data_IF_925618538834
#
_entry.id   IF_925618538834
#
_cell.length_a   1.000
_cell.length_b   1.000
_cell.length_c   1.000
_cell.angle_alpha   90.00
_cell.angle_beta   90.00
_cell.angle_gamma   90.00
#
_symmetry.space_group_name_H-M   'P 1'
#
loop_
_entity.id
_entity.type
_entity.pdbx_description
1 polymer ?
#
# COMPACT_ATOMS: atom_id res chain seq x y z
N UNK A 1 8.88 17.66 9.43
CA UNK A 1 9.78 15.80 9.71
C UNK A 1 10.46 16.59 11.14
N UNK A 2 11.11 18.04 11.39
CA UNK A 2 11.79 18.42 12.25
C UNK A 2 10.70 17.77 13.51
N UNK A 3 9.26 18.77 13.42
CA UNK A 3 8.59 18.63 14.76
C UNK A 3 8.59 17.00 15.09
N UNK A 4 8.43 16.13 14.16
CA UNK A 4 8.29 14.71 14.48
C UNK A 4 8.99 13.37 13.98
N UNK A 5 10.38 13.98 15.09
CA UNK A 5 11.26 12.92 14.90
C UNK A 5 11.20 11.38 14.23
N UNK A 6 9.90 10.73 14.83
CA UNK A 6 9.58 9.83 14.51
C UNK A 6 8.84 9.01 13.73
N UNK A 7 7.67 10.16 12.75
CA UNK A 7 7.65 10.18 11.07
C UNK A 7 9.20 10.00 10.48
N UNK A 8 8.89 8.83 9.48
CA UNK A 8 10.32 8.46 8.71
C UNK A 8 9.52 8.92 7.18
N UNK A 9 8.56 9.33 6.82
CA UNK A 9 7.43 9.26 6.14
C UNK A 9 6.66 10.13 6.11
N UNK A 10 6.69 11.31 4.99
CA UNK A 10 5.81 11.83 4.98
C UNK A 10 5.10 12.19 3.41
N UNK A 11 3.73 12.21 3.49
CA UNK A 11 2.82 12.35 2.07
C UNK A 11 2.17 13.66 2.49
N UNK A 12 1.60 14.07 1.45
CA UNK A 12 0.19 15.46 1.64
C UNK A 12 -0.80 14.87 0.60
N UNK A 13 -2.05 15.71 0.87
CA UNK A 13 -3.26 15.09 0.06
C UNK A 13 -3.17 15.45 -1.28
N UNK A 14 -3.61 14.91 -2.02
CA UNK A 14 -3.48 15.50 -3.76
C UNK A 14 -4.65 15.72 -4.42
N UNK A 15 -4.76 16.88 -5.17
CA UNK A 15 -5.80 17.74 -6.04
C UNK A 15 -5.78 16.50 -6.89
N UNK A 16 -7.02 15.56 -7.14
CA UNK A 16 -7.49 14.61 -8.13
C UNK A 16 -7.60 15.17 -9.48
N UNK A 17 -7.15 15.19 -10.71
CA UNK A 17 -7.56 15.57 -12.08
C UNK A 17 -7.82 14.53 -13.26
N UNK A 18 -8.53 14.30 -14.06
CA UNK A 18 -8.64 13.33 -15.05
C UNK A 18 -9.20 13.72 -16.44
N UNK A 19 -8.22 13.20 -16.73
CA UNK A 19 -9.21 13.17 -18.80
C UNK A 19 -9.77 11.97 -19.34
N UNK A 20 -10.19 11.00 -18.46
CA UNK A 20 -10.12 9.79 -18.32
C UNK A 20 -11.58 9.24 -18.27
N UNK A 21 -12.90 8.52 -19.33
CA UNK A 21 -14.13 8.86 -19.12
C UNK A 21 -14.60 7.72 -17.98
N UNK A 22 -13.72 6.97 -17.39
CA UNK A 22 -14.24 6.28 -16.12
C UNK A 22 -13.48 6.66 -15.27
N UNK A 23 -13.22 7.56 -14.46
CA UNK A 23 -12.02 8.22 -13.25
C UNK A 23 -12.76 7.94 -12.27
N UNK A 24 -14.44 7.66 -11.96
CA UNK A 24 -15.19 7.34 -10.69
C UNK A 24 -14.31 6.86 -9.73
N UNK A 25 -13.61 5.35 -10.17
CA UNK A 25 -13.40 4.24 -8.98
C UNK A 25 -12.05 4.85 -8.94
N UNK A 26 -11.14 6.29 -9.58
CA UNK A 26 -10.11 6.32 -8.87
C UNK A 26 -10.10 7.76 -8.17
N UNK A 27 -11.19 8.51 -8.62
CA UNK A 27 -11.57 9.40 -7.35
C UNK A 27 -11.76 8.88 -5.91
N UNK A 28 -12.96 7.62 -5.83
CA UNK A 28 -12.85 7.64 -4.88
C UNK A 28 -11.84 6.79 -4.29
N UNK A 29 -10.66 6.55 -4.87
CA UNK A 29 -9.76 6.04 -3.74
C UNK A 29 -8.76 7.38 -3.44
N UNK A 30 -8.83 8.25 -4.30
CA UNK A 30 -7.86 9.67 -3.71
C UNK A 30 -8.68 10.73 -2.96
N UNK A 31 -9.88 10.12 -2.73
CA UNK A 31 -10.53 10.51 -1.34
C UNK A 31 -10.01 9.70 -0.34
N UNK A 32 -10.80 8.24 -0.57
CA UNK A 32 -10.15 7.53 0.87
C UNK A 32 -8.78 7.44 1.24
N UNK A 33 -7.74 7.79 0.19
CA UNK A 33 -6.32 7.90 0.25
C UNK A 33 -6.05 9.47 0.96
N UNK A 34 -6.73 10.19 0.44
CA UNK A 34 -6.58 11.40 1.03
C UNK A 34 -7.40 11.92 2.91
N UNK A 35 -8.05 11.02 2.88
CA UNK A 35 -8.44 10.84 4.63
C UNK A 35 -7.47 9.82 5.57
N UNK A 36 -6.66 9.66 4.97
CA UNK A 36 -5.84 8.82 5.69
C UNK A 36 -4.86 9.61 6.20
N UNK A 37 -4.41 10.18 7.30
CA UNK A 37 -3.63 10.96 8.00
C UNK A 37 -2.48 10.77 9.05
N UNK A 38 -3.10 10.05 9.95
CA UNK A 38 -2.01 9.97 10.89
C UNK A 38 -1.37 8.72 11.27
N UNK A 39 -0.41 8.00 11.45
CA UNK A 39 0.98 7.03 11.59
C UNK A 39 -0.25 5.36 11.63
N UNK A 40 -1.39 6.00 12.82
CA UNK A 40 -1.90 4.41 13.29
C UNK A 40 -2.94 4.20 11.95
N UNK A 41 -3.11 5.02 11.07
CA UNK A 41 -4.51 5.30 10.23
C UNK A 41 -3.79 4.56 8.94
N UNK A 42 -2.16 5.46 9.08
CA UNK A 42 -1.35 4.49 7.69
C UNK A 42 -1.27 3.41 7.73
N UNK A 43 -0.82 2.42 9.13
CA UNK A 43 -0.52 1.51 9.45
C UNK A 43 -1.60 0.20 9.00
N UNK A 44 -3.16 0.64 9.45
CA UNK A 44 -4.15 -0.42 9.39
C UNK A 44 -4.49 -0.44 7.79
N UNK A 45 -4.48 0.45 7.68
CA UNK A 45 -5.27 0.19 5.83
C UNK A 45 -3.81 -0.04 4.84
N UNK A 46 -2.96 -0.23 5.08
CA UNK A 46 -1.82 -0.67 4.23
C UNK A 46 -2.20 -1.78 3.54
N UNK A 47 -3.02 -2.75 4.12
CA UNK A 47 -3.05 -3.84 3.29
C UNK A 47 -4.47 -3.60 2.78
N UNK A 48 -5.57 -2.36 2.60
CA UNK A 48 -6.59 -2.14 1.61
C UNK A 48 -6.45 -2.19 0.32
N UNK A 49 -5.40 -0.97 0.39
CA UNK A 49 -4.64 -0.46 -0.89
C UNK A 49 -3.35 1.09 -0.58
N UNK A 50 -2.68 1.42 -1.60
CA UNK A 50 -1.81 2.11 -1.25
C UNK A 50 -2.15 3.32 -0.71
N UNK A 51 -1.65 3.62 0.69
CA UNK A 51 -2.15 4.67 1.86
C UNK A 51 -1.65 6.42 1.46
N UNK A 52 -0.53 6.07 0.22
CA UNK A 52 0.10 7.53 0.03
C UNK A 52 0.51 7.43 -1.46
N UNK A 53 0.08 8.63 -1.91
CA UNK A 53 0.09 8.74 -3.57
C UNK A 53 1.90 9.04 -3.13
N UNK A 54 2.23 8.46 -3.96
CA UNK A 54 4.29 8.55 -4.25
C UNK A 54 4.78 9.37 -4.31
N UNK A 55 3.68 10.19 -5.63
CA UNK A 55 4.21 11.35 -6.28
C UNK A 55 4.00 12.31 -5.06
N UNK A 56 3.73 12.82 -3.86
CA UNK A 56 3.60 13.75 -2.81
C UNK A 56 4.76 13.60 -1.97
N UNK A 57 5.49 12.06 -1.34
CA UNK A 57 6.01 11.62 -0.58
C UNK A 57 7.44 12.19 -0.36
N UNK A 58 8.27 12.42 0.76
CA UNK A 58 9.47 12.68 1.12
C UNK A 58 9.50 11.64 2.45
N UNK A 59 10.50 11.09 2.14
CA UNK A 59 11.18 10.12 3.38
C UNK A 59 12.56 10.93 3.85
N UNK A 60 12.99 10.17 5.25
CA UNK A 60 14.53 10.40 5.77
C UNK A 60 15.67 9.71 5.02
N UNK A 61 16.09 10.07 4.41
CA UNK A 61 17.61 9.47 4.14
C UNK A 61 18.17 8.24 4.16
N UNK A 62 18.14 7.90 5.70
CA UNK A 62 18.45 6.73 6.11
C UNK A 62 17.69 5.61 6.30
N UNK A 63 16.72 5.43 5.96
CA UNK A 63 15.53 4.81 5.04
C UNK A 63 16.00 3.63 4.05
N UNK A 64 16.67 4.59 3.13
CA UNK A 64 17.05 3.51 2.23
C UNK A 64 18.24 2.95 2.62
N UNK A 65 19.33 2.86 3.65
CA UNK A 65 20.03 2.49 3.69
C UNK A 65 20.00 1.61 4.95
N UNK A 66 19.02 1.84 5.84
CA UNK A 66 18.43 0.70 6.69
C UNK A 66 17.86 0.05 6.47
N UNK A 67 16.89 -0.02 5.32
CA UNK A 67 15.96 -0.99 5.33
C UNK A 67 15.80 -1.39 3.27
N UNK A 68 16.64 -0.80 2.71
CA UNK A 68 17.18 -0.49 1.15
C UNK A 68 15.80 0.24 0.41
N UNK A 69 16.38 0.25 -1.02
CA UNK A 69 15.94 1.29 -2.22
C UNK A 69 14.61 0.54 -2.98
N UNK A 70 14.11 1.22 -3.89
CA UNK A 70 13.28 0.15 -4.40
C UNK A 70 13.71 -0.78 -4.89
N UNK A 71 13.00 -1.88 -5.24
CA UNK A 71 12.57 -3.04 -5.68
C UNK A 71 12.24 -2.87 -7.03
N UNK A 72 13.44 -3.89 -7.91
CA UNK A 72 13.09 -3.24 -9.56
C UNK A 72 12.38 -5.19 -10.17
N UNK A 73 11.54 -5.67 -9.26
CA UNK A 73 11.09 -7.02 -9.43
C UNK A 73 9.92 -6.77 -10.10
N UNK A 74 8.83 -7.68 -10.64
CA UNK A 74 7.61 -7.51 -11.11
C UNK A 74 6.51 -7.17 -10.11
N UNK A 75 6.36 -6.55 -9.21
CA UNK A 75 6.07 -5.80 -8.52
C UNK A 75 5.87 -4.18 -8.28
N UNK A 76 4.35 -3.76 -7.44
CA UNK A 76 4.17 -2.23 -7.76
C UNK A 76 5.14 -1.67 -6.51
N UNK A 77 6.62 -0.96 -7.00
CA UNK A 77 7.52 -0.46 -6.53
C UNK A 77 7.25 0.07 -5.39
N UNK A 78 6.03 1.20 -5.49
CA UNK A 78 6.47 2.21 -4.20
C UNK A 78 4.89 1.57 -3.32
N UNK A 79 4.22 0.38 -3.53
CA UNK A 79 3.58 -0.32 -2.36
C UNK A 79 4.14 -1.43 -1.60
N UNK A 80 4.91 -1.70 -2.08
CA UNK A 80 5.95 -2.86 -1.29
C UNK A 80 7.15 -2.16 -0.82
N UNK A 81 7.73 -1.03 -1.29
CA UNK A 81 8.39 -0.12 -0.20
C UNK A 81 7.61 0.64 0.46
N UNK A 82 6.24 0.73 0.86
CA UNK A 82 5.69 0.80 1.72
C UNK A 82 5.25 0.11 2.87
N UNK A 83 5.16 -1.08 2.04
CA UNK A 83 4.85 -2.45 3.13
C UNK A 83 6.10 -2.85 3.61
N UNK A 84 7.23 -3.09 3.28
CA UNK A 84 8.56 -3.21 3.95
C UNK A 84 8.88 -1.96 5.04
N UNK A 85 8.64 -0.80 4.96
CA UNK A 85 9.34 0.30 5.74
C UNK A 85 8.37 0.67 7.02
N UNK A 86 7.34 -0.09 6.93
CA UNK A 86 5.83 -0.19 7.79
C UNK A 86 6.38 -1.35 8.46
N UNK A 87 6.65 -2.66 7.72
CA UNK A 87 6.71 -3.92 8.41
C UNK A 87 8.13 -3.47 9.57
N UNK A 88 9.09 -3.07 9.04
CA UNK A 88 10.48 -2.04 9.76
C UNK A 88 10.11 -1.53 11.24
N UNK A 89 8.65 -1.32 11.22
CA UNK A 89 8.32 0.18 12.03
C UNK A 89 8.30 1.49 12.03
N UNK A 90 8.40 1.72 10.54
CA UNK A 90 8.45 2.92 9.90
C UNK A 90 7.20 3.85 10.44
N UNK A 91 7.15 4.81 10.58
CA UNK A 91 5.83 5.86 10.92
C UNK A 91 6.11 7.15 9.74
N UNK A 92 4.47 6.32 9.12
CA UNK A 92 4.23 7.05 8.22
C UNK A 92 2.93 8.30 8.39
N UNK A 93 3.36 9.63 8.05
CA UNK A 93 1.92 10.27 7.73
C UNK A 93 2.04 11.42 6.64
N UNK A 94 0.38 12.19 6.68
CA UNK A 94 0.63 12.62 6.19
C UNK A 94 -0.05 14.13 6.06
N UNK A 95 0.43 15.08 5.48
CA UNK A 95 -0.30 16.93 5.66
C UNK A 95 -1.50 16.70 5.08
N UNK A 96 -2.67 17.59 5.68
CA UNK A 96 -4.01 17.82 5.21
C UNK A 96 -3.71 18.35 4.03
N UNK A 97 -3.02 19.05 3.64
CA UNK A 97 -2.93 20.30 2.49
C UNK A 97 -2.61 19.92 1.35
N UNK A 98 -3.15 20.15 -0.07
CA UNK A 98 -3.03 19.74 -1.05
C UNK A 98 -1.97 20.21 -1.82
N UNK A 99 -0.79 19.39 -1.53
CA UNK A 99 0.22 20.27 -2.47
C UNK A 99 0.66 19.79 -3.59
N UNK A 100 -0.04 18.62 -4.41
CA UNK A 100 0.44 18.12 -5.54
C UNK A 100 -1.30 17.66 -6.26
N UNK A 101 -1.33 18.24 -7.32
CA UNK A 101 -2.43 18.12 -8.68
C UNK A 101 -1.71 16.53 -9.62
N UNK A 102 -3.18 15.43 -9.19
CA UNK A 102 -2.29 14.30 -9.89
C UNK A 102 -3.15 14.20 -10.96
N UNK A 103 -2.60 14.12 -12.21
CA UNK A 103 -2.91 13.83 -13.60
C UNK A 103 -3.27 12.73 -13.95
N UNK A 104 -4.18 12.45 -13.81
CA UNK A 104 -4.88 11.16 -14.44
C UNK A 104 -5.06 11.11 -15.82
N UNK A 105 -4.28 9.69 -16.66
CA UNK A 105 -4.38 10.14 -17.98
C UNK A 105 -4.42 8.57 -18.33
N UNK A 106 -4.62 8.02 -19.80
CA UNK A 106 -5.27 6.80 -20.13
C UNK A 106 -3.33 5.92 -20.57
N UNK A 107 -2.55 6.94 -20.56
CA UNK A 107 -1.22 6.37 -20.69
C UNK A 107 -0.06 6.12 -19.39
N UNK A 108 -0.93 6.77 -18.13
CA UNK A 108 -0.27 7.08 -16.71
C UNK A 108 0.38 5.25 -16.67
N UNK A 109 1.37 5.09 -16.12
CA UNK A 109 2.12 4.33 -15.95
C UNK A 109 1.52 2.78 -14.81
N UNK A 110 0.33 3.24 -13.97
CA UNK A 110 -0.29 2.41 -12.58
C UNK A 110 -1.42 2.05 -13.76
N UNK A 111 -1.65 2.62 -14.43
CA UNK A 111 -2.68 2.03 -15.55
C UNK A 111 -2.31 1.14 -16.51
N UNK A 112 -1.21 0.94 -16.85
CA UNK A 112 -0.98 0.22 -18.25
C UNK A 112 0.09 -0.92 -17.89
N UNK A 113 1.15 -0.62 -16.64
CA UNK A 113 2.37 -1.19 -16.67
C UNK A 113 1.89 -2.95 -15.87
N UNK A 114 2.47 -4.01 -16.17
CA UNK A 114 1.97 -5.29 -15.65
C UNK A 114 2.34 -5.01 -13.97
N UNK A 115 3.25 -4.35 -13.33
CA UNK A 115 3.66 -4.43 -12.14
C UNK A 115 2.54 -3.76 -11.11
N UNK A 116 1.69 -2.80 -12.03
CA UNK A 116 0.57 -2.23 -11.36
C UNK A 116 -0.81 -2.86 -11.39
N UNK A 117 -0.60 -3.99 -12.24
CA UNK A 117 -2.12 -5.11 -12.13
C UNK A 117 -2.22 -5.31 -10.57
N UNK A 118 -3.70 -5.55 -10.65
CA UNK A 118 -4.53 -6.02 -9.74
C UNK A 118 -3.96 -7.08 -8.97
N UNK A 119 -3.56 -8.35 -9.61
CA UNK A 119 -2.90 -9.22 -9.04
C UNK A 119 -1.19 -8.91 -8.69
N UNK A 120 -0.37 -8.15 -9.25
CA UNK A 120 0.88 -7.82 -8.45
C UNK A 120 0.10 -6.53 -7.43
N UNK A 121 -0.63 -6.40 -7.02
CA UNK A 121 -1.05 -5.70 -5.84
C UNK A 121 -1.28 -6.82 -4.58
N UNK A 122 -2.08 -7.58 -5.32
CA UNK A 122 -2.28 -8.36 -4.33
C UNK A 122 -1.13 -9.35 -3.74
N UNK A 123 -0.46 -9.86 -4.73
CA UNK A 123 0.29 -10.88 -4.45
C UNK A 123 1.42 -10.35 -3.40
N UNK A 124 1.63 -8.81 -3.61
CA UNK A 124 2.48 -7.96 -3.13
C UNK A 124 2.13 -7.84 -1.57
N UNK A 125 0.94 -7.35 -1.52
CA UNK A 125 0.24 -7.63 -0.01
C UNK A 125 0.18 -8.70 0.58
N UNK A 126 -0.43 -10.08 -0.14
CA UNK A 126 -0.25 -11.16 0.61
C UNK A 126 0.89 -11.77 1.48
N UNK A 127 2.31 -11.33 0.69
CA UNK A 127 3.51 -11.73 1.44
C UNK A 127 3.49 -10.99 2.37
N UNK A 128 3.81 -9.57 2.67
CA UNK A 128 3.69 -9.27 3.89
C UNK A 128 2.57 -9.01 4.84
N UNK A 129 1.27 -9.31 4.49
CA UNK A 129 0.72 -9.53 5.11
C UNK A 129 0.71 -10.98 5.92
N UNK A 130 1.27 -12.00 5.35
CA UNK A 130 1.40 -13.52 5.74
C UNK A 130 2.66 -13.13 6.80
N UNK A 131 3.84 -12.37 6.32
CA UNK A 131 4.76 -11.88 7.45
C UNK A 131 4.08 -11.39 9.16
N UNK A 132 3.37 -10.58 8.56
CA UNK A 132 2.76 -9.86 9.74
C UNK A 132 1.61 -10.98 10.71
N UNK A 133 0.81 -12.07 10.04
CA UNK A 133 0.17 -12.78 10.48
C UNK A 133 0.80 -14.15 11.39
N UNK A 134 2.47 -14.44 10.73
CA UNK A 134 2.92 -15.25 11.13
C UNK A 134 3.69 -15.03 12.96
N UNK A 135 3.84 -13.68 13.03
CA UNK A 135 4.02 -12.59 13.87
C UNK A 135 2.94 -12.56 15.29
N UNK A 136 2.42 -12.43 14.79
CA UNK A 136 0.78 -12.18 15.55
C UNK A 136 -0.06 -13.44 15.80
N UNK A 137 -0.58 -14.30 14.75
CA UNK A 137 -1.22 -15.69 14.89
C UNK A 137 -0.76 -16.64 15.97
N UNK A 138 1.05 -16.97 16.05
CA UNK A 138 1.79 -17.28 16.51
C UNK A 138 1.23 -18.75 16.80
N UNK A 139 0.96 -19.48 14.80
CA UNK A 139 0.43 -20.64 14.22
C UNK A 139 -0.77 -20.46 14.62
N UNK A 140 -1.89 -19.94 14.68
CA UNK A 140 -3.39 -19.75 15.18
C UNK A 140 -4.08 -20.05 13.49
N UNK A 141 -4.86 -20.36 13.06
CA UNK A 141 -4.66 -20.38 11.35
C UNK A 141 -6.42 -19.18 11.29
N UNK A 142 -6.07 -18.97 10.19
CA UNK A 142 -7.14 -17.78 9.64
C UNK A 142 -8.40 -17.97 8.97
N UNK A 143 -9.78 -17.83 9.60
CA UNK A 143 -10.78 -18.14 8.63
C UNK A 143 -11.46 -17.00 7.82
N UNK A 144 -11.17 -17.35 6.51
CA UNK A 144 -11.79 -16.53 5.35
C UNK A 144 -13.04 -16.28 5.00
N UNK A 145 -13.72 -15.56 5.65
CA UNK A 145 -15.09 -15.37 5.05
C UNK A 145 -16.03 -14.87 4.22
N UNK A 146 -15.64 -15.83 2.92
CA UNK A 146 -16.64 -15.31 1.83
C UNK A 146 -16.78 -16.59 1.13
N UNK A 147 -17.37 -16.33 -0.31
CA UNK A 147 -17.44 -17.79 -1.37
C UNK A 147 -17.31 -17.17 -2.76
N UNK A 148 -16.80 -16.26 -3.06
CA UNK A 148 -16.57 -15.42 -4.36
C UNK A 148 -15.06 -16.32 -4.66
N UNK A 149 -14.71 -16.41 -6.07
CA UNK A 149 -13.89 -16.69 -6.85
C UNK A 149 -12.08 -15.40 -6.15
N UNK A 150 -13.04 -14.46 -6.15
CA UNK A 150 -11.74 -13.29 -5.48
C UNK A 150 -11.05 -13.97 -3.96
N UNK A 151 -12.00 -14.11 -3.45
CA UNK A 151 -12.28 -14.58 -1.51
C UNK A 151 -11.11 -15.79 -2.04
N UNK A 152 -11.28 -16.86 -2.32
CA UNK A 152 -10.75 -18.18 -2.91
C UNK A 152 -8.99 -17.83 -3.43
N UNK A 153 -8.66 -17.16 -4.55
CA UNK A 153 -7.75 -16.75 -5.10
C UNK A 153 -6.89 -16.07 -4.31
N UNK A 154 -7.17 -15.06 -3.20
CA UNK A 154 -6.53 -14.25 -2.19
C UNK A 154 -6.40 -15.31 -1.02
N UNK A 155 -7.24 -16.01 -0.88
CA UNK A 155 -6.72 -17.20 0.42
C UNK A 155 -5.65 -18.14 -0.61
N UNK A 156 -6.12 -18.63 -1.29
CA UNK A 156 -4.61 -19.68 -1.83
C UNK A 156 -3.36 -18.44 -1.94
N UNK A 157 -3.38 -16.84 -2.24
CA UNK A 157 -2.20 -16.74 -2.41
C UNK A 157 -1.41 -16.22 -0.97
N UNK A 158 -2.32 -16.60 0.30
CA UNK A 158 -2.01 -16.41 1.58
C UNK A 158 -1.42 -17.84 2.09
N UNK A 159 -1.96 -18.91 1.66
CA UNK A 159 -1.77 -20.53 1.81
C UNK A 159 -0.56 -20.74 0.80
N UNK A 160 -0.26 -20.15 0.51
CA UNK A 160 1.06 -20.34 -0.47
C UNK A 160 2.28 -19.42 0.26
N UNK A 161 2.18 -18.54 0.77
CA UNK A 161 2.77 -18.04 2.09
C UNK A 161 3.03 -18.61 2.95
N UNK A 162 2.20 -19.54 3.27
CA UNK A 162 2.58 -20.92 4.21
C UNK A 162 1.52 -20.16 5.92
N UNK A 163 0.23 -19.26 5.38
CA UNK A 163 -0.64 -19.18 6.57
C UNK A 163 -1.41 -19.93 6.41
N UNK A 164 -1.82 -21.25 7.51
CA UNK A 164 -2.76 -21.87 7.03
C UNK A 164 -4.26 -21.25 7.57
N UNK A 165 -5.30 -21.69 6.50
CA UNK A 165 -6.53 -21.23 6.48
C UNK A 165 -7.03 -22.61 7.33
N UNK A 166 -8.10 -21.97 8.21
CA UNK A 166 -9.03 -23.19 8.68
C UNK A 166 -10.58 -22.92 7.78
N UNK A 167 -11.20 -24.22 7.97
CA UNK A 167 -12.28 -24.38 7.67
C UNK A 167 -13.41 -23.82 8.58
#
# INVERSE_FOLDING_TARGET
MNAHPEVGVLGTRTRFVSTVARHSGMQCFVEWQNAILDPHDHYVKRFVDAPLAHPTVLFRRELVGLHGAYDTGPLPEDHELWLRWMDAGVRFAKLPEELLTWHDHAGRLSRTHPNYSTDAFFTTKARWLAKWLKRTLNGRPVIVAGTSTLCRDRAAKLEKEGIPIGA
#
